data_IF_840730542299
#
_entry.id   IF_840730542299
#
_cell.length_a   1.000
_cell.length_b   1.000
_cell.length_c   1.000
_cell.angle_alpha   90.00
_cell.angle_beta   90.00
_cell.angle_gamma   90.00
#
_symmetry.space_group_name_H-M   'P 1'
#
loop_
_entity.id
_entity.type
_entity.pdbx_description
1 polymer ?
#
# COMPACT_ATOMS: atom_id res chain seq x y z
N UNK A 1 5.25 14.27 17.93
CA UNK A 1 6.14 13.86 16.92
C UNK A 1 5.53 13.06 16.24
N UNK A 2 5.73 13.15 14.65
CA UNK A 2 4.98 12.26 13.35
C UNK A 2 6.17 11.05 13.43
N UNK A 3 5.35 10.26 13.52
CA UNK A 3 6.42 8.47 13.03
C UNK A 3 5.25 7.83 11.36
N UNK A 4 6.49 7.97 10.30
CA UNK A 4 5.88 7.28 9.23
C UNK A 4 6.33 5.94 9.04
N UNK A 5 5.65 4.70 8.99
CA UNK A 5 6.50 3.43 8.51
C UNK A 5 6.00 2.34 6.93
N UNK A 6 6.70 2.31 6.21
CA UNK A 6 6.47 1.45 5.44
C UNK A 6 6.93 0.20 5.58
N UNK A 7 5.75 -0.68 5.26
CA UNK A 7 5.80 -2.18 5.83
C UNK A 7 5.75 -2.55 4.19
N UNK A 8 6.85 -3.57 3.71
CA UNK A 8 6.75 -4.42 2.66
C UNK A 8 6.94 -5.37 2.82
N UNK A 9 6.43 -5.82 1.30
CA UNK A 9 6.21 -7.84 1.68
C UNK A 9 6.51 -7.69 0.03
N UNK A 10 7.50 -8.69 -0.09
CA UNK A 10 8.03 -9.19 -1.54
C UNK A 10 8.87 -10.31 -1.53
N UNK A 11 8.93 -11.21 -2.18
CA UNK A 11 7.95 -11.35 -3.03
C UNK A 11 6.54 -12.12 -2.34
N UNK A 12 5.55 -11.33 -3.17
CA UNK A 12 4.20 -11.71 -2.65
C UNK A 12 3.22 -12.18 -3.66
N UNK A 13 1.96 -13.73 -3.29
CA UNK A 13 1.32 -13.87 -3.80
C UNK A 13 0.13 -12.95 -3.82
N UNK A 14 -0.61 -12.32 -4.64
CA UNK A 14 -2.15 -11.25 -4.30
C UNK A 14 -2.91 -12.15 -3.77
N UNK A 15 -2.82 -13.71 -3.52
CA UNK A 15 -3.89 -14.34 -2.98
C UNK A 15 -3.48 -14.57 -1.54
N UNK A 16 -2.38 -14.00 -0.68
CA UNK A 16 -2.37 -14.22 0.41
C UNK A 16 -2.98 -12.84 0.85
N UNK A 17 -3.81 -11.56 0.45
CA UNK A 17 -4.07 -10.39 0.81
C UNK A 17 -5.03 -10.64 1.69
N UNK A 18 -5.65 -11.77 2.05
CA UNK A 18 -7.09 -11.65 3.16
C UNK A 18 -6.65 -12.73 4.12
N UNK A 19 -6.96 -12.48 5.16
CA UNK A 19 -7.29 -13.73 6.07
C UNK A 19 -8.93 -14.04 5.58
N UNK A 20 -9.04 -15.44 5.69
CA UNK A 20 -10.05 -16.15 4.99
C UNK A 20 -11.39 -16.34 6.17
N UNK A 21 -12.25 -15.67 5.89
CA UNK A 21 -13.60 -15.69 6.80
C UNK A 21 -13.78 -17.43 7.20
N UNK A 22 -13.56 -18.26 6.71
CA UNK A 22 -13.71 -19.51 6.88
C UNK A 22 -12.50 -20.56 5.86
N UNK A 23 -11.31 -20.74 6.95
CA UNK A 23 -10.20 -21.73 6.42
C UNK A 23 -10.57 -23.01 5.49
N UNK A 24 -11.81 -23.36 5.81
CA UNK A 24 -12.32 -25.12 5.72
C UNK A 24 -13.11 -24.71 3.91
N UNK A 25 -13.50 -23.34 3.19
CA UNK A 25 -13.85 -22.41 2.45
C UNK A 25 -12.92 -23.33 0.86
N UNK A 26 -11.84 -23.70 0.79
CA UNK A 26 -10.59 -23.64 0.44
C UNK A 26 -10.52 -25.54 -0.07
N UNK A 27 -11.15 -26.14 0.48
CA UNK A 27 -11.48 -27.80 0.43
C UNK A 27 -12.54 -28.06 -0.34
N UNK A 28 -13.64 -27.17 -0.71
CA UNK A 28 -14.96 -27.68 -1.04
C UNK A 28 -15.19 -27.22 -2.70
N UNK A 29 -14.10 -25.86 -2.89
CA UNK A 29 -14.44 -25.38 -3.93
C UNK A 29 -13.40 -25.45 -5.33
N UNK A 30 -11.78 -26.08 -4.58
CA UNK A 30 -10.53 -26.01 -5.46
C UNK A 30 -10.38 -27.50 -5.95
N UNK A 31 -10.59 -27.32 -7.51
CA UNK A 31 -9.96 -29.10 -8.26
C UNK A 31 -8.88 -29.39 -7.09
N UNK A 32 -8.57 -30.53 -7.03
CA UNK A 32 -7.22 -31.20 -6.23
C UNK A 32 -5.93 -30.55 -7.34
N UNK A 33 -5.00 -29.35 -6.23
CA UNK A 33 -4.16 -28.89 -7.06
C UNK A 33 -3.13 -30.44 -7.20
N UNK A 34 -2.79 -30.00 -8.53
CA UNK A 34 -1.74 -31.23 -9.34
C UNK A 34 -0.44 -31.00 -8.51
N UNK A 35 0.13 -32.16 -8.38
CA UNK A 35 1.83 -32.54 -7.77
C UNK A 35 2.64 -31.42 -8.63
N UNK A 36 2.44 -31.65 -10.19
CA UNK A 36 3.11 -30.44 -11.03
C UNK A 36 2.46 -28.87 -10.35
N UNK A 37 1.58 -28.42 -9.85
CA UNK A 37 0.88 -27.21 -9.59
C UNK A 37 1.83 -26.57 -8.36
N UNK A 38 1.71 -27.90 -7.43
CA UNK A 38 2.45 -27.48 -6.21
C UNK A 38 3.85 -27.31 -5.79
N UNK A 39 4.63 -27.94 -7.34
CA UNK A 39 5.90 -27.92 -7.39
C UNK A 39 6.36 -26.60 -8.48
N UNK A 40 5.68 -26.47 -9.26
CA UNK A 40 5.23 -25.12 -9.99
C UNK A 40 6.17 -23.87 -8.98
N UNK A 41 7.34 -22.86 -9.40
CA UNK A 41 7.61 -21.78 -8.13
C UNK A 41 6.33 -21.41 -8.05
N UNK A 42 5.71 -21.06 -6.76
CA UNK A 42 4.98 -19.92 -6.73
C UNK A 42 5.91 -18.41 -7.28
N UNK A 43 6.31 -18.67 -8.45
CA UNK A 43 6.14 -17.01 -8.91
C UNK A 43 5.27 -15.99 -8.21
N UNK A 44 5.47 -15.55 -7.56
CA UNK A 44 4.54 -14.65 -6.98
C UNK A 44 5.60 -13.22 -7.22
N UNK A 45 5.31 -12.93 -8.21
CA UNK A 45 6.64 -11.73 -9.12
C UNK A 45 6.20 -10.66 -8.09
N UNK A 46 5.06 -10.03 -7.34
CA UNK A 46 4.55 -8.55 -6.99
C UNK A 46 5.13 -8.76 -5.65
N UNK A 47 4.82 -6.99 -5.07
CA UNK A 47 5.34 -6.62 -4.16
C UNK A 47 4.22 -6.38 -3.56
N UNK A 48 4.26 -5.32 -2.33
CA UNK A 48 3.58 -4.98 -1.50
C UNK A 48 4.08 -3.90 -0.58
N UNK A 49 3.50 -2.53 -0.42
CA UNK A 49 4.08 -1.92 0.51
C UNK A 49 2.66 -1.72 1.20
N UNK A 50 2.70 -0.93 2.60
CA UNK A 50 1.90 -0.23 3.66
C UNK A 50 2.22 0.84 4.14
N UNK A 51 2.35 1.79 3.58
CA UNK A 51 2.07 2.96 4.21
C UNK A 51 1.38 3.75 5.29
N UNK A 52 1.74 4.04 6.52
CA UNK A 52 1.04 4.13 7.82
C UNK A 52 1.63 4.80 8.66
N UNK A 53 0.81 6.26 9.00
CA UNK A 53 1.64 7.17 10.09
C UNK A 53 0.64 6.90 11.12
N UNK A 54 1.76 7.50 12.47
CA UNK A 54 1.20 8.14 13.65
C UNK A 54 1.92 9.67 13.79
N UNK A 55 0.73 10.13 14.68
CA UNK A 55 1.22 11.57 15.42
C UNK A 55 1.67 10.90 16.42
N UNK A 56 2.62 10.89 17.52
CA UNK A 56 2.55 11.51 18.88
C UNK A 56 3.03 12.75 19.28
N UNK A 57 1.55 12.85 19.81
CA UNK A 57 1.58 14.25 20.42
C UNK A 57 0.85 14.03 21.47
N UNK A 58 0.30 15.10 22.51
CA UNK A 58 -0.51 15.11 23.51
C UNK A 58 -2.34 14.31 23.25
N UNK A 59 -2.43 15.05 21.60
CA UNK A 59 -3.48 13.48 21.24
C UNK A 59 -3.25 13.07 20.03
N UNK A 60 -2.87 11.76 20.25
CA UNK A 60 -2.77 10.40 19.31
C UNK A 60 -3.26 10.47 17.75
N UNK A 61 -2.96 10.33 17.05
CA UNK A 61 -3.75 10.36 15.58
C UNK A 61 -3.30 9.10 14.86
N UNK A 62 -4.27 8.32 13.80
CA UNK A 62 -3.37 7.33 13.26
C UNK A 62 -3.73 7.56 11.37
N UNK A 63 -3.41 7.22 10.88
CA UNK A 63 -3.29 7.57 9.61
C UNK A 63 -2.27 8.45 8.80
N UNK A 64 -1.40 8.07 7.69
CA UNK A 64 -0.62 8.76 7.36
C UNK A 64 -1.07 10.33 6.86
N UNK A 65 -2.03 10.63 6.11
CA UNK A 65 -3.15 11.30 6.12
C UNK A 65 -3.45 12.37 7.52
N UNK A 66 -3.15 12.27 8.41
CA UNK A 66 -3.16 12.70 10.02
C UNK A 66 -2.19 13.62 10.36
N UNK A 67 -1.21 13.25 9.94
CA UNK A 67 0.80 13.98 10.86
C UNK A 67 0.74 15.55 10.10
N UNK A 68 1.14 15.95 11.01
CA UNK A 68 1.35 17.25 11.05
C UNK A 68 2.45 17.65 9.63
N UNK A 69 3.48 16.44 9.50
CA UNK A 69 4.32 17.44 8.62
C UNK A 69 4.24 15.61 7.49
N UNK A 70 2.73 16.41 6.72
CA UNK A 70 2.25 16.02 5.22
C UNK A 70 3.29 15.94 4.39
N UNK A 71 4.19 16.69 4.21
CA UNK A 71 5.30 16.90 2.70
C UNK A 71 7.09 14.99 3.47
N UNK A 72 7.09 14.69 4.62
CA UNK A 72 7.83 13.94 4.85
C UNK A 72 7.16 12.70 4.40
N UNK A 73 6.18 12.35 4.00
CA UNK A 73 5.70 11.37 2.99
C UNK A 73 4.97 11.55 1.89
N UNK A 74 4.79 12.28 1.25
CA UNK A 74 3.86 13.03 0.11
C UNK A 74 5.62 12.76 -0.80
N UNK A 75 6.44 14.01 -0.60
CA UNK A 75 7.60 14.09 -1.21
C UNK A 75 8.08 12.66 -1.93
N UNK A 76 9.21 12.15 -1.05
CA UNK A 76 9.30 10.62 -1.21
C UNK A 76 7.97 9.78 -2.32
N UNK A 77 7.00 9.37 -1.84
CA UNK A 77 6.20 9.60 -2.77
C UNK A 77 6.20 9.88 -4.30
N UNK A 78 5.75 11.31 -4.54
CA UNK A 78 6.24 12.16 -5.52
C UNK A 78 7.09 12.04 -6.62
N UNK A 79 8.30 11.98 -5.97
CA UNK A 79 10.33 11.52 -6.43
C UNK A 79 9.71 9.91 -6.90
N UNK A 80 9.17 8.98 -6.44
CA UNK A 80 9.23 7.47 -6.72
C UNK A 80 8.39 7.27 -7.79
N UNK A 81 7.52 8.19 -8.07
CA UNK A 81 6.71 8.71 -9.08
C UNK A 81 6.97 9.31 -10.36
N UNK A 82 7.98 9.94 -10.00
CA UNK A 82 8.50 11.01 -11.18
C UNK A 82 8.74 10.19 -12.24
N UNK A 83 8.38 11.48 -13.57
CA UNK A 83 8.45 10.31 -15.34
C UNK A 83 7.64 9.50 -15.10
N UNK A 84 6.62 8.72 -14.40
CA UNK A 84 5.37 8.34 -14.84
C UNK A 84 4.23 9.06 -15.21
N UNK A 85 3.23 8.63 -15.80
CA UNK A 85 2.05 8.68 -15.43
C UNK A 85 0.92 8.57 -14.78
N UNK A 86 0.23 9.38 -13.72
CA UNK A 86 -0.27 9.27 -12.64
C UNK A 86 -2.08 8.90 -13.19
N UNK A 87 -2.93 8.14 -13.11
CA UNK A 87 -4.06 8.26 -13.30
C UNK A 87 -4.80 7.75 -11.86
N UNK A 88 -5.50 8.86 -11.44
CA UNK A 88 -6.80 8.41 -10.46
C UNK A 88 -8.30 7.79 -10.67
N UNK A 89 -8.87 6.65 -9.79
CA UNK A 89 -9.55 6.56 -10.25
C UNK A 89 -11.45 7.46 -9.19
N UNK A 90 -11.37 8.03 -9.84
CA UNK A 90 -12.65 8.64 -9.03
C UNK A 90 -13.54 7.96 -7.87
N UNK A 91 -14.50 8.13 -7.54
CA UNK A 91 -15.58 7.63 -6.83
C UNK A 91 -16.51 7.33 -7.36
N UNK A 92 -17.03 8.37 -8.37
CA UNK A 92 -18.26 8.32 -9.43
C UNK A 92 -17.59 6.95 -10.69
N UNK A 93 -16.60 6.76 -10.42
CA UNK A 93 -15.77 5.42 -11.48
C UNK A 93 -15.10 6.87 -12.50
N UNK A 94 -15.07 7.75 -12.77
CA UNK A 94 -14.42 7.97 -13.66
C UNK A 94 -12.50 8.20 -13.75
N UNK A 95 -12.01 8.01 -14.66
CA UNK A 95 -11.05 8.05 -14.63
C UNK A 95 -9.89 9.61 -14.73
N UNK A 96 -9.00 9.97 -14.45
CA UNK A 96 -8.39 10.97 -14.39
C UNK A 96 -6.67 10.81 -14.53
N UNK A 97 -6.39 11.27 -15.50
CA UNK A 97 -4.55 11.79 -15.16
C UNK A 97 -4.60 12.87 -14.39
N UNK A 98 -3.28 13.14 -13.56
CA UNK A 98 -2.82 13.91 -12.65
C UNK A 98 -1.76 14.33 -12.95
N UNK A 99 -1.49 15.76 -12.82
CA UNK A 99 -0.18 16.49 -12.71
C UNK A 99 0.37 16.19 -11.22
N UNK A 100 1.74 16.72 -10.95
CA UNK A 100 2.38 16.27 -9.99
C UNK A 100 1.70 16.66 -8.64
N UNK A 101 1.27 18.09 -8.91
CA UNK A 101 0.46 19.00 -7.60
C UNK A 101 -1.00 18.29 -7.65
N UNK A 102 -1.13 17.81 -8.38
CA UNK A 102 -2.79 17.30 -8.11
C UNK A 102 -2.57 15.74 -7.48
N UNK A 103 -1.60 15.44 -7.75
CA UNK A 103 -1.14 14.13 -7.33
C UNK A 103 -1.29 13.81 -5.65
N UNK A 104 -0.11 14.99 -5.38
CA UNK A 104 -0.22 16.08 -4.19
C UNK A 104 -1.43 15.79 -3.00
N UNK A 105 -2.19 16.56 -3.82
CA UNK A 105 -3.53 16.82 -3.30
C UNK A 105 -4.33 15.61 -3.16
N UNK A 106 -4.04 14.88 -4.62
CA UNK A 106 -4.55 13.62 -3.97
C UNK A 106 -4.28 12.59 -2.26
N UNK A 107 -3.34 12.17 -2.53
CA UNK A 107 -2.65 11.55 -1.54
C UNK A 107 -2.62 12.51 0.00
N UNK A 108 -2.44 13.52 -0.01
CA UNK A 108 -3.03 14.18 1.26
C UNK A 108 -4.28 14.48 1.66
N UNK A 109 -5.67 14.31 0.42
CA UNK A 109 -6.89 14.23 0.97
C UNK A 109 -7.54 13.07 -0.44
N UNK A 110 -7.31 11.76 0.06
CA UNK A 110 -8.18 10.53 -0.90
C UNK A 110 -9.66 10.85 -0.72
N UNK A 111 -10.19 11.65 0.21
CA UNK A 111 -11.62 11.05 -0.14
C UNK A 111 -12.03 11.57 -1.27
N UNK A 112 -13.14 10.25 -1.77
CA UNK A 112 -13.60 10.15 -3.40
C UNK A 112 -12.46 9.49 -4.70
N UNK A 113 -11.29 8.63 -3.80
CA UNK A 113 -10.15 8.36 -4.65
C UNK A 113 -10.55 6.77 -4.05
N UNK A 114 -10.67 5.95 -5.23
CA UNK A 114 -10.90 4.89 -5.24
C UNK A 114 -9.45 3.91 -5.44
N UNK A 115 -8.30 4.63 -6.52
CA UNK A 115 -7.21 3.94 -6.50
C UNK A 115 -6.46 5.19 -7.31
N UNK A 116 -5.18 4.82 -7.16
CA UNK A 116 -4.39 5.39 -8.60
C UNK A 116 -3.61 4.21 -8.85
N UNK A 117 -3.36 4.61 -10.35
CA UNK A 117 -2.31 3.69 -11.27
C UNK A 117 -0.98 4.74 -11.74
N UNK A 118 0.38 4.31 -11.34
CA UNK A 118 1.12 4.60 -11.56
C UNK A 118 1.84 3.91 -13.07
N UNK A 119 2.24 4.54 -14.07
CA UNK A 119 2.17 3.90 -15.45
C UNK A 119 1.16 3.47 -16.30
N UNK A 120 1.39 2.86 -17.05
CA UNK A 120 0.21 2.13 -18.46
C UNK A 120 -0.97 2.04 -18.07
N UNK A 121 -1.58 2.49 -17.99
CA UNK A 121 -2.69 1.53 -17.59
C UNK A 121 -3.82 2.06 -18.23
N UNK A 122 -4.77 1.04 -18.55
CA UNK A 122 -6.74 1.07 -19.26
C UNK A 122 -7.30 1.20 -18.58
N UNK A 123 -8.26 2.58 -18.20
CA UNK A 123 -9.07 2.71 -17.50
C UNK A 123 -9.89 2.35 -16.73
N UNK A 124 -10.27 1.23 -18.01
CA UNK A 124 -11.61 0.33 -17.51
C UNK A 124 -10.65 -0.81 -16.52
N UNK A 125 -9.40 -1.07 -16.72
CA UNK A 125 -9.12 -1.98 -15.93
C UNK A 125 -8.38 -1.85 -14.36
N UNK A 126 -8.52 -0.45 -14.44
CA UNK A 126 -8.38 -0.08 -13.20
C UNK A 126 -9.66 0.39 -12.32
N UNK A 127 -10.69 0.26 -13.52
CA UNK A 127 -12.33 0.39 -12.52
C UNK A 127 -12.41 -0.96 -12.41
N UNK A 128 -11.94 -2.33 -12.88
CA UNK A 128 -12.30 -3.53 -12.34
C UNK A 128 -11.88 -3.73 -11.21
N UNK A 129 -10.26 -3.32 -11.53
CA UNK A 129 -9.42 -4.11 -10.25
C UNK A 129 -9.56 -2.96 -8.45
N UNK A 130 -10.41 -2.31 -8.77
CA UNK A 130 -10.33 -1.45 -7.56
C UNK A 130 -11.37 -1.97 -6.94
N UNK A 131 -12.81 -2.70 -7.56
CA UNK A 131 -13.86 -3.19 -7.24
C UNK A 131 -15.14 -2.10 -6.96
N UNK A 132 -16.48 -2.38 -6.93
CA UNK A 132 -17.03 -0.95 -6.31
C UNK A 132 -16.80 -0.26 -5.11
N UNK A 133 -17.49 0.78 -5.30
CA UNK A 133 -17.27 1.62 -4.00
C UNK A 133 -17.69 0.81 -2.24
N UNK A 134 -16.52 0.68 -1.66
CA UNK A 134 -17.08 0.01 -0.50
C UNK A 134 -17.81 1.05 0.78
N UNK A 135 -18.13 0.83 1.52
CA UNK A 135 -18.62 1.71 2.55
C UNK A 135 -17.57 0.98 3.87
N UNK A 136 -17.06 0.01 3.85
CA UNK A 136 -16.48 -0.52 4.95
C UNK A 136 -15.09 -1.16 4.81
N UNK A 137 -14.50 -0.47 3.19
CA UNK A 137 -13.31 -0.42 3.07
C UNK A 137 -12.77 -2.02 2.96
N UNK A 138 -13.34 -3.41 2.86
CA UNK A 138 -13.18 -4.22 2.85
C UNK A 138 -14.29 -5.74 2.08
N UNK A 139 -14.58 -4.39 0.91
CA UNK A 139 -14.98 -4.96 0.05
C UNK A 139 -13.78 -6.06 -1.08
N UNK A 140 -14.21 -6.79 -1.26
CA UNK A 140 -13.81 -8.10 -2.83
C UNK A 140 -12.57 -7.58 -3.39
N UNK A 141 -11.68 -7.20 -3.07
CA UNK A 141 -10.04 -7.24 -3.98
C UNK A 141 -9.83 -8.37 -3.94
N UNK A 142 -10.49 -9.49 -3.46
CA UNK A 142 -10.58 -11.16 -3.88
C UNK A 142 -10.77 -11.14 -5.58
N UNK A 143 -12.07 -10.58 -5.24
CA UNK A 143 -12.46 -10.56 -6.62
C UNK A 143 -12.39 -9.91 -8.22
N UNK A 144 -11.23 -9.18 -7.75
CA UNK A 144 -10.44 -8.19 -8.39
C UNK A 144 -8.85 -8.36 -8.45
N UNK A 145 -8.67 -9.58 -8.23
CA UNK A 145 -7.20 -9.81 -8.21
C UNK A 145 -7.27 -10.11 -9.68
N UNK A 146 -7.56 -10.87 -10.90
CA UNK A 146 -7.09 -10.78 -12.34
C UNK A 146 -6.72 -9.64 -13.01
N UNK A 147 -8.32 -8.63 -12.48
CA UNK A 147 -7.54 -7.30 -13.08
C UNK A 147 -6.27 -6.27 -12.25
N UNK A 148 -6.44 -6.47 -11.10
CA UNK A 148 -5.10 -5.95 -10.41
C UNK A 148 -3.64 -7.05 -10.57
N UNK A 149 -3.62 -7.73 -11.30
CA UNK A 149 -2.55 -8.40 -11.99
C UNK A 149 -2.39 -8.28 -13.17
N UNK A 150 -3.42 -8.25 -14.01
CA UNK A 150 -3.41 -7.67 -15.47
C UNK A 150 -2.65 -6.01 -15.40
N UNK A 151 -2.94 -5.65 -14.43
CA UNK A 151 -2.22 -4.00 -14.26
C UNK A 151 -0.75 -4.76 -13.93
N UNK A 152 -0.39 -5.23 -12.68
CA UNK A 152 0.73 -5.24 -12.50
C UNK A 152 1.89 -5.66 -13.66
N UNK A 153 1.56 -7.22 -14.04
CA UNK A 153 2.10 -8.03 -15.12
C UNK A 153 2.00 -6.54 -16.04
N UNK A 154 1.44 -6.06 -17.12
CA UNK A 154 1.06 -4.29 -17.79
C UNK A 154 2.42 -3.30 -17.44
N UNK A 155 3.17 -3.56 -16.08
CA UNK A 155 3.86 -2.84 -15.78
C UNK A 155 3.46 -1.14 -14.75
N UNK A 156 2.17 -0.72 -14.39
CA UNK A 156 1.61 -0.39 -13.35
C UNK A 156 2.14 -0.53 -12.37
N UNK A 157 2.02 0.38 -11.34
CA UNK A 157 1.94 -0.08 -9.79
C UNK A 157 0.55 0.66 -9.45
N UNK A 158 -0.35 -0.02 -8.56
CA UNK A 158 -1.49 0.36 -8.00
C UNK A 158 -1.78 0.76 -6.59
N UNK A 159 -2.06 2.16 -6.13
CA UNK A 159 -2.55 2.38 -4.75
C UNK A 159 -3.34 2.56 -4.31
N UNK A 160 -3.99 1.91 -3.32
CA UNK A 160 -5.58 2.04 -2.90
C UNK A 160 -5.23 3.28 -1.13
N UNK A 161 -6.33 3.71 -1.17
CA UNK A 161 -6.43 4.14 0.27
C UNK A 161 -7.28 3.50 1.18
N UNK A 162 -6.86 3.43 2.47
CA UNK A 162 -6.97 2.56 3.56
C UNK A 162 -7.38 3.20 4.31
N UNK A 163 -8.19 2.81 4.83
CA UNK A 163 -9.48 3.76 6.57
C UNK A 163 -8.13 3.03 7.68
N UNK A 164 -8.39 4.85 7.88
CA UNK A 164 -7.07 4.48 9.04
C UNK A 164 -8.20 5.15 10.78
N UNK A 165 -7.89 5.40 11.63
CA UNK A 165 -8.47 5.96 12.59
C UNK A 165 -8.78 7.14 12.58
N UNK A 166 -7.94 8.15 12.70
CA UNK A 166 -8.22 9.54 12.08
C UNK A 166 -7.28 10.12 10.57
N UNK A 167 -7.64 9.12 9.61
CA UNK A 167 -7.80 9.57 8.33
C UNK A 167 -7.31 8.43 7.22
N UNK A 168 -6.45 7.93 6.42
CA UNK A 168 -6.31 6.99 5.13
C UNK A 168 -4.75 6.81 5.37
N UNK A 169 -4.68 5.45 5.24
CA UNK A 169 -3.01 5.04 5.05
C UNK A 169 -2.94 4.71 3.74
N UNK A 170 -2.37 4.08 2.84
CA UNK A 170 -2.11 3.73 1.43
C UNK A 170 -1.28 1.98 1.55
N UNK A 171 -2.31 1.53 0.66
CA UNK A 171 -1.57 0.54 0.35
C UNK A 171 -1.05 0.47 -1.05
N UNK A 172 0.20 -0.50 -1.66
CA UNK A 172 0.66 -0.27 -2.68
C UNK A 172 0.85 -1.68 -3.32
N UNK A 173 0.82 -1.80 -4.34
CA UNK A 173 0.76 -2.92 -5.00
C UNK A 173 1.68 -2.65 -6.26
N UNK A 174 2.78 -3.40 -6.98
CA UNK A 174 4.18 -3.32 -7.72
C UNK A 174 4.32 -4.57 -8.11
N UNK A 175 5.12 -4.82 -9.25
CA UNK A 175 5.56 -6.14 -9.84
C UNK A 175 7.19 -5.81 -9.40
N UNK A 176 7.32 -4.49 -9.62
CA UNK A 176 8.45 -4.16 -9.70
C UNK A 176 8.94 -4.58 -7.72
N UNK A 177 10.10 -4.87 -7.18
CA UNK A 177 10.62 -4.96 -5.85
C UNK A 177 10.46 -3.21 -5.21
N UNK A 178 9.46 -2.71 -4.42
CA UNK A 178 8.98 -1.79 -3.07
C UNK A 178 10.34 -1.38 -1.91
N UNK A 179 11.03 -2.58 -1.70
CA UNK A 179 11.36 -1.95 -0.51
C UNK A 179 12.66 -0.62 -0.61
N UNK A 180 13.55 -0.71 -1.21
CA UNK A 180 14.77 -0.56 -1.83
C UNK A 180 14.08 0.81 -2.38
N UNK A 181 13.30 1.05 -3.83
CA UNK A 181 12.78 1.95 -4.40
C UNK A 181 11.99 3.08 -3.06
N UNK A 182 11.16 2.67 -2.39
CA UNK A 182 11.22 3.65 -1.58
C UNK A 182 11.72 4.17 -0.65
N UNK A 183 12.67 2.79 -0.08
CA UNK A 183 13.62 3.53 1.47
C UNK A 183 14.61 4.45 0.35
N UNK A 184 15.01 4.10 -0.58
CA UNK A 184 16.05 5.54 -1.55
C UNK A 184 15.32 6.56 -1.54
N UNK A 185 13.59 6.71 -2.07
CA UNK A 185 12.67 7.72 -1.84
C UNK A 185 12.84 8.98 -0.95
N UNK A 186 12.59 8.00 0.65
CA UNK A 186 12.83 8.49 2.09
C UNK A 186 13.99 8.69 2.30
N UNK A 187 14.93 8.30 2.55
CA UNK A 187 16.32 8.82 2.35
C UNK A 187 16.73 9.99 1.76
N UNK A 188 16.41 10.44 0.52
CA UNK A 188 16.58 11.15 -0.83
C UNK A 188 15.84 12.89 -0.05
N UNK A 189 14.72 12.62 0.76
CA UNK A 189 13.91 13.77 1.23
C UNK A 189 13.62 13.71 2.68
N UNK A 190 14.94 14.12 3.62
CA UNK A 190 14.86 14.55 4.72
C UNK A 190 14.12 15.05 5.73
N UNK A 191 13.51 14.53 6.57
CA UNK A 191 12.55 14.88 7.07
C UNK A 191 12.67 16.01 8.71
N UNK A 192 13.55 16.30 9.18
CA UNK A 192 13.85 16.97 10.47
C UNK A 192 12.22 17.08 11.45
N UNK A 193 12.53 16.10 12.68
CA UNK A 193 11.56 15.55 13.63
C UNK A 193 10.52 15.26 12.80
N UNK A 194 10.34 14.20 12.07
CA UNK A 194 9.99 13.11 11.66
C UNK A 194 10.67 11.96 11.40
N UNK A 195 10.21 10.57 12.60
CA UNK A 195 10.99 9.99 12.12
C UNK A 195 10.15 8.63 11.48
N UNK A 196 11.09 7.96 10.48
CA UNK A 196 10.52 7.59 9.01
C UNK A 196 11.10 5.44 9.23
N UNK A 197 10.17 4.95 9.13
CA UNK A 197 10.77 3.84 9.10
C UNK A 197 10.35 2.32 8.00
N UNK A 198 11.36 1.66 7.63
CA UNK A 198 11.04 0.71 6.41
C UNK A 198 11.08 -0.89 7.51
N UNK A 199 9.95 -1.58 7.32
CA UNK A 199 9.90 -2.84 7.62
C UNK A 199 9.26 -3.61 6.87
N UNK A 200 9.76 -5.08 7.38
CA UNK A 200 9.18 -6.51 6.72
C UNK A 200 7.64 -6.45 7.16
N UNK A 201 7.00 -6.46 6.33
CA UNK A 201 5.26 -6.85 6.73
C UNK A 201 4.87 -7.74 7.52
N UNK A 202 5.76 -9.02 7.06
CA UNK A 202 5.81 -10.32 8.01
C UNK A 202 6.02 -10.28 9.15
N UNK A 203 6.96 -9.44 9.91
CA UNK A 203 6.91 -9.19 11.36
C UNK A 203 6.49 -8.04 12.01
N UNK A 204 5.52 -7.63 11.01
CA UNK A 204 4.72 -6.61 11.50
C UNK A 204 3.39 -6.71 11.76
N UNK A 205 3.06 -8.43 12.01
CA UNK A 205 1.27 -8.42 12.11
C UNK A 205 0.57 -8.35 13.06
N UNK A 206 1.20 -8.56 13.67
CA UNK A 206 0.36 -7.98 15.42
C UNK A 206 0.89 -6.69 16.00
N UNK A 207 -0.40 -6.23 16.63
CA UNK A 207 -0.82 -4.96 16.90
C UNK A 207 0.33 -4.13 17.75
N UNK A 208 1.11 -4.97 18.52
CA UNK A 208 2.26 -4.57 19.16
C UNK A 208 4.02 -4.33 18.15
N UNK A 209 3.58 -5.11 17.13
CA UNK A 209 4.76 -5.13 15.72
C UNK A 209 4.40 -4.16 15.26
N UNK A 210 3.12 -3.63 14.69
CA UNK A 210 2.92 -2.58 13.77
C UNK A 210 2.53 -1.03 14.46
N UNK A 211 2.60 -1.10 15.73
CA UNK A 211 2.47 0.12 16.35
C UNK A 211 3.87 0.10 17.49
N UNK A 212 4.99 -0.43 16.83
CA UNK A 212 5.79 -0.67 17.79
C UNK A 212 6.17 0.94 18.48
N UNK A 213 6.00 1.98 17.86
CA UNK A 213 6.58 2.91 17.92
C UNK A 213 5.93 3.83 19.13
N UNK A 214 4.58 3.32 19.95
CA UNK A 214 4.07 3.35 20.89
C UNK A 214 5.44 2.74 22.07
N UNK A 215 6.12 1.87 22.11
CA UNK A 215 6.15 1.20 22.81
C UNK A 215 7.83 1.19 23.03
N UNK A 216 8.17 1.21 21.80
CA UNK A 216 9.79 0.49 21.23
C UNK A 216 10.56 2.04 20.39
N UNK A 217 9.88 3.21 20.44
CA UNK A 217 10.82 3.85 19.63
C UNK A 217 12.35 4.10 19.63
N UNK A 218 12.87 4.23 21.07
CA UNK A 218 14.40 4.38 21.79
C UNK A 218 15.23 2.82 21.45
N UNK A 219 14.34 2.25 21.43
CA UNK A 219 14.86 0.89 21.43
C UNK A 219 14.08 -0.50 20.01
N UNK A 220 14.73 0.33 18.99
CA UNK A 220 13.80 -0.26 17.62
C UNK A 220 14.00 -1.86 17.50
N UNK A 221 13.02 -2.23 16.87
CA UNK A 221 13.20 -4.08 16.84
C UNK A 221 14.02 -4.15 15.66
N UNK A 222 15.34 -5.42 15.69
CA UNK A 222 15.95 -5.45 14.73
C UNK A 222 15.80 -5.58 13.22
N UNK A 223 14.75 -5.74 13.50
CA UNK A 223 13.36 -6.21 11.86
C UNK A 223 13.21 -4.78 11.28
N UNK A 224 13.10 -3.28 12.11
CA UNK A 224 13.04 -1.93 11.89
C UNK A 224 14.16 -1.49 10.96
N UNK A 225 14.12 -0.56 10.06
CA UNK A 225 15.23 0.02 9.91
C UNK A 225 14.42 1.55 9.48
N UNK A 226 15.52 2.34 10.22
CA UNK A 226 15.07 4.15 10.46
C UNK A 226 15.88 4.36 8.47
N UNK A 227 15.15 5.06 7.67
CA UNK A 227 15.52 6.28 6.77
C UNK A 227 15.50 7.57 7.00
#
# INVERSE_FOLDING_TARGET
>A
MDVIKVFTEEPIGLEALVPDAEPDARRRDAPPATLEAMLAPTAAPYARAYLAGTHLGDVRRVGVTALDAAEAWIQPLLAWTAGRDVTALHADGSPRGLLAAELAAVLRRPAGIRALAVGPVAPGALAEAAGEASTDGTSQRRDHLPALRALLDGGAAVLFPETAFDGHDWSIFARAPLRDALADAFRQHPAPGVRRFVAPYRRARGEHTFYFEQWALDALPDWAEEV
#
